data_IF_746106793267
#
_entry.id   IF_746106793267
#
_cell.length_a   1.000
_cell.length_b   1.000
_cell.length_c   1.000
_cell.angle_alpha   90.00
_cell.angle_beta   90.00
_cell.angle_gamma   90.00
#
_symmetry.space_group_name_H-M   'P 1'
#
loop_
_entity.id
_entity.type
_entity.pdbx_description
1 polymer ?
#
# COMPACT_ATOMS: atom_id res chain seq x y z
N UNK A 1 -37.28 -15.26 29.74
CA UNK A 1 -36.64 -14.02 30.03
C UNK A 1 -35.88 -13.09 28.45
N UNK A 2 -36.52 -12.68 28.10
CA UNK A 2 -36.73 -11.97 26.80
C UNK A 2 -35.22 -11.12 26.48
N UNK A 3 -34.03 -11.53 26.25
CA UNK A 3 -32.70 -10.28 26.59
C UNK A 3 -32.71 -10.02 24.54
N UNK A 4 -32.76 -8.85 25.08
CA UNK A 4 -33.54 -7.85 23.88
C UNK A 4 -31.77 -7.50 24.15
N UNK A 5 -31.26 -7.67 22.43
CA UNK A 5 -29.83 -7.21 21.65
C UNK A 5 -29.99 -6.00 21.62
N UNK A 6 -29.01 -4.89 22.61
CA UNK A 6 -28.41 -3.63 22.16
C UNK A 6 -28.95 -3.34 20.65
N UNK A 7 -29.15 -2.32 19.99
CA UNK A 7 -28.80 -1.33 18.51
C UNK A 7 -27.67 -0.72 19.23
N UNK A 8 -26.50 -1.30 19.42
CA UNK A 8 -25.39 -0.89 19.39
C UNK A 8 -24.50 -0.85 18.16
N UNK A 9 -24.34 0.21 17.54
CA UNK A 9 -22.80 0.68 17.09
C UNK A 9 -22.97 0.58 15.30
N UNK A 10 -23.85 1.46 14.69
CA UNK A 10 -23.63 2.78 13.80
C UNK A 10 -22.86 3.88 14.05
N UNK A 11 -21.52 3.49 15.11
CA UNK A 11 -21.14 4.30 15.31
C UNK A 11 -20.03 4.35 13.77
N UNK A 12 -19.99 5.18 12.70
CA UNK A 12 -19.00 5.76 11.79
C UNK A 12 -18.42 4.54 11.26
N UNK A 13 -18.76 3.75 10.65
CA UNK A 13 -18.09 2.70 9.51
C UNK A 13 -17.73 4.05 8.05
N UNK A 14 -16.88 4.98 7.94
CA UNK A 14 -16.79 5.36 7.11
C UNK A 14 -16.60 3.83 5.76
N UNK A 15 -17.40 3.40 5.22
CA UNK A 15 -17.63 3.00 4.51
C UNK A 15 -16.25 3.18 3.25
N UNK A 16 -15.49 2.75 3.23
CA UNK A 16 -14.43 2.55 1.99
C UNK A 16 -15.43 2.88 0.54
N UNK A 17 -15.06 4.27 0.08
CA UNK A 17 -15.84 3.91 -1.45
C UNK A 17 -15.61 2.86 -2.39
N UNK A 18 -16.93 2.36 -2.89
CA UNK A 18 -16.74 1.16 -3.57
C UNK A 18 -15.93 1.39 -4.93
N UNK A 19 -15.69 2.98 -5.36
CA UNK A 19 -14.89 2.98 -6.20
C UNK A 19 -13.29 2.82 -5.41
N UNK A 20 -12.92 2.84 -4.64
CA UNK A 20 -11.77 2.72 -4.00
C UNK A 20 -11.06 1.27 -3.78
N UNK A 21 -12.57 0.21 -3.41
CA UNK A 21 -12.15 -0.79 -3.40
C UNK A 21 -11.94 -1.71 -4.69
N UNK A 22 -13.18 -0.89 -5.88
CA UNK A 22 -12.63 -1.10 -7.40
C UNK A 22 -11.60 -0.91 -7.80
N UNK A 23 -10.80 -0.24 -7.03
CA UNK A 23 -9.26 0.71 -7.94
C UNK A 23 -8.16 -0.19 -7.42
N UNK A 24 -8.52 -0.65 -5.94
CA UNK A 24 -7.22 -1.57 -5.21
C UNK A 24 -7.48 -3.00 -6.12
N UNK A 25 -8.40 -3.61 -6.37
CA UNK A 25 -9.17 -5.11 -7.15
C UNK A 25 -8.40 -4.63 -7.95
N UNK A 26 -8.11 -3.77 -8.93
CA UNK A 26 -8.30 -3.50 -10.44
C UNK A 26 -6.40 -3.43 -10.53
N UNK A 27 -6.08 -3.01 -9.44
CA UNK A 27 -4.43 -2.50 -9.65
C UNK A 27 -3.35 -4.22 -9.00
N UNK A 28 -4.31 -4.73 -8.15
CA UNK A 28 -3.62 -6.02 -7.74
C UNK A 28 -3.81 -6.98 -9.01
N UNK A 29 -4.89 -7.06 -9.55
CA UNK A 29 -5.39 -7.95 -10.75
C UNK A 29 -3.80 -7.73 -12.32
N UNK A 30 -3.77 -6.15 -12.27
CA UNK A 30 -3.36 -5.73 -12.92
C UNK A 30 -1.65 -6.26 -12.67
N UNK A 31 -1.21 -6.26 -11.84
CA UNK A 31 0.07 -6.70 -11.28
C UNK A 31 0.62 -7.92 -11.05
N UNK A 32 -0.57 -8.41 -10.29
CA UNK A 32 -0.22 -10.10 -9.76
C UNK A 32 -0.51 -10.85 -11.23
N UNK A 33 -1.56 -10.47 -12.63
CA UNK A 33 -2.26 -11.24 -12.94
C UNK A 33 -2.85 -12.59 -12.59
N UNK A 34 -3.76 -12.39 -11.80
CA UNK A 34 -4.39 -12.91 -10.85
C UNK A 34 -5.85 -12.13 -10.24
N UNK A 35 -7.20 -13.16 -10.15
CA UNK A 35 -7.93 -12.51 -9.74
C UNK A 35 -8.02 -11.94 -8.25
N UNK A 36 -8.68 -11.09 -7.93
CA UNK A 36 -8.42 -10.41 -6.39
C UNK A 36 -9.58 -11.16 -5.44
N UNK A 37 -8.76 -11.41 -4.37
CA UNK A 37 -9.64 -12.52 -3.73
C UNK A 37 -9.05 -11.65 -2.26
N UNK A 38 -10.51 -12.19 -1.32
CA UNK A 38 -10.61 -11.38 -0.33
C UNK A 38 -9.75 -12.38 0.69
N UNK A 39 -8.95 -11.68 1.58
CA UNK A 39 -7.92 -12.48 2.61
C UNK A 39 -7.80 -12.69 3.68
N UNK A 40 -8.99 -11.63 4.48
CA UNK A 40 -9.81 -11.56 5.52
C UNK A 40 -9.26 -10.15 6.08
N UNK A 41 -9.87 -9.74 7.62
CA UNK A 41 -10.29 -8.57 8.15
C UNK A 41 -8.87 -8.60 9.10
N UNK A 42 -7.57 -7.53 8.94
CA UNK A 42 -6.26 -7.59 9.91
C UNK A 42 -6.64 -5.83 10.55
N UNK A 43 -5.97 -6.12 11.31
CA UNK A 43 -5.85 -4.92 12.22
C UNK A 43 -4.95 -4.32 11.70
N UNK A 44 -5.36 -2.82 11.05
CA UNK A 44 -4.36 -2.66 10.57
C UNK A 44 -3.86 -0.91 11.67
N UNK A 45 -2.16 -0.95 11.92
CA UNK A 45 -2.44 0.34 12.99
C UNK A 45 -2.74 1.67 12.36
N UNK A 46 -3.40 2.36 13.21
CA UNK A 46 -3.32 3.83 13.01
C UNK A 46 -2.43 4.60 12.44
N UNK A 47 -2.34 4.76 11.39
CA UNK A 47 -1.44 5.72 10.57
C UNK A 47 -1.01 6.93 11.86
N UNK A 48 0.56 6.43 11.66
CA UNK A 48 0.68 7.86 13.19
C UNK A 48 0.89 8.94 12.74
N UNK A 49 0.68 10.18 13.98
CA UNK A 49 0.38 11.42 13.62
C UNK A 49 1.71 12.14 13.57
N UNK A 50 2.95 11.56 14.12
CA UNK A 50 4.08 11.71 14.22
C UNK A 50 5.00 10.31 13.53
N UNK A 51 6.27 11.12 12.93
CA UNK A 51 7.12 10.23 12.39
C UNK A 51 8.41 10.71 12.14
N UNK A 52 9.56 9.81 13.01
CA UNK A 52 10.74 10.22 12.70
C UNK A 52 11.54 9.81 11.80
N UNK A 53 11.98 11.07 10.49
CA UNK A 53 12.48 11.24 9.35
C UNK A 53 14.12 10.03 9.60
N UNK A 54 14.20 9.13 9.18
CA UNK A 54 16.18 8.82 9.18
C UNK A 54 16.58 8.91 7.91
N UNK A 55 15.94 9.17 6.81
CA UNK A 55 16.54 9.03 5.38
C UNK A 55 15.76 8.87 4.75
N UNK A 56 16.52 9.24 3.11
CA UNK A 56 16.10 8.91 2.28
C UNK A 56 15.91 7.29 1.77
N UNK A 57 14.98 6.65 1.26
CA UNK A 57 14.86 5.34 1.11
C UNK A 57 15.01 5.24 -0.57
N UNK A 58 16.27 4.16 -0.54
CA UNK A 58 17.40 3.93 -1.65
C UNK A 58 16.52 2.66 -2.61
N UNK A 59 15.68 2.06 -2.30
CA UNK A 59 15.32 0.96 -2.80
C UNK A 59 13.98 0.53 -2.12
N UNK A 60 13.40 -0.32 -2.59
CA UNK A 60 12.41 -1.55 -1.90
C UNK A 60 12.69 -2.82 -2.78
N UNK A 61 12.79 -3.90 -1.87
CA UNK A 61 13.37 -5.46 -1.96
C UNK A 61 12.30 -6.05 -1.92
N UNK A 62 11.38 -6.86 -2.64
CA UNK A 62 10.42 -7.41 -2.02
C UNK A 62 9.82 -8.51 -2.91
N UNK A 63 9.45 -9.85 -2.68
CA UNK A 63 8.97 -11.13 -3.04
C UNK A 63 7.75 -11.32 -3.22
N UNK A 64 6.67 -11.43 -4.22
CA UNK A 64 5.54 -12.01 -4.59
C UNK A 64 5.57 -12.90 -5.62
N UNK A 65 3.97 -13.32 -5.66
CA UNK A 65 3.77 -14.12 -7.01
C UNK A 65 3.04 -13.38 -7.99
N UNK A 66 3.55 -13.37 -9.05
CA UNK A 66 3.12 -13.45 -10.32
C UNK A 66 3.01 -14.20 -11.48
N UNK A 67 1.64 -13.95 -12.14
CA UNK A 67 1.27 -15.26 -13.10
C UNK A 67 1.42 -16.44 -13.07
N UNK A 68 1.45 -16.91 -11.43
CA UNK A 68 1.46 -18.10 -10.54
C UNK A 68 3.00 -18.53 -10.35
N UNK A 69 4.35 -17.05 -10.61
CA UNK A 69 5.60 -17.66 -10.05
C UNK A 69 6.00 -16.82 -9.47
N UNK A 70 6.90 -17.27 -8.45
CA UNK A 70 7.37 -16.81 -7.34
C UNK A 70 8.67 -16.09 -8.34
N UNK A 71 8.39 -14.02 -8.37
CA UNK A 71 9.21 -13.35 -8.43
C UNK A 71 10.02 -12.34 -7.69
N UNK A 72 11.12 -11.79 -7.76
CA UNK A 72 12.02 -11.26 -6.43
C UNK A 72 11.75 -9.78 -7.60
N UNK A 73 11.66 -8.34 -6.84
CA UNK A 73 11.95 -7.33 -7.62
C UNK A 73 12.91 -6.78 -6.58
N UNK A 74 13.82 -5.70 -7.79
CA UNK A 74 14.26 -4.84 -6.47
C UNK A 74 14.38 -3.45 -7.32
N UNK A 75 13.47 -2.78 -6.68
CA UNK A 75 13.06 -1.20 -6.76
C UNK A 75 14.16 -0.12 -6.15
N UNK A 76 15.28 0.48 -7.62
CA UNK A 76 16.28 1.39 -6.91
C UNK A 76 15.34 2.74 -7.56
N UNK A 77 14.73 3.65 -6.63
CA UNK A 77 14.62 4.47 -6.73
C UNK A 77 15.74 5.99 -7.32
N UNK A 78 15.26 6.62 -8.37
CA UNK A 78 16.01 7.32 -8.73
C UNK A 78 15.69 8.50 -7.80
N UNK A 79 16.95 9.60 -8.02
CA UNK A 79 17.71 10.66 -6.95
C UNK A 79 16.45 11.62 -6.13
N UNK A 80 15.21 12.04 -7.73
CA UNK A 80 14.56 13.14 -7.52
C UNK A 80 12.94 12.24 -6.88
N UNK A 81 13.13 11.25 -6.88
CA UNK A 81 11.65 10.20 -6.86
C UNK A 81 11.57 9.79 -5.43
N UNK A 82 12.73 9.53 -4.66
CA UNK A 82 12.67 8.42 -3.05
C UNK A 82 12.11 9.46 -2.60
N UNK A 83 11.23 8.20 -1.39
CA UNK A 83 10.29 8.76 -0.47
C UNK A 83 11.32 8.90 0.96
N UNK A 84 10.68 9.38 1.65
CA UNK A 84 11.72 9.40 3.18
C UNK A 84 11.55 7.89 3.75
N UNK A 85 12.41 7.59 4.18
CA UNK A 85 12.19 6.49 5.28
C UNK A 85 11.87 6.92 6.73
N UNK A 86 11.03 6.73 7.02
CA UNK A 86 10.48 6.95 8.75
C UNK A 86 9.98 5.68 9.43
N UNK A 87 10.01 6.45 10.62
CA UNK A 87 9.81 5.35 12.11
C UNK A 87 8.83 5.71 12.89
N UNK A 88 7.61 4.89 13.26
CA UNK A 88 6.72 5.69 14.35
C UNK A 88 7.41 5.56 15.49
N UNK A 89 6.95 6.73 16.54
CA UNK A 89 7.20 6.95 18.10
C UNK A 89 7.30 6.18 19.05
N UNK A 90 7.18 5.23 18.35
CA UNK A 90 7.22 3.52 19.34
C UNK A 90 8.12 2.97 18.84
N UNK A 91 8.64 2.96 17.71
CA UNK A 91 9.99 2.17 17.04
C UNK A 91 9.32 0.92 16.07
N UNK A 92 7.74 0.75 16.22
CA UNK A 92 7.36 -0.54 15.63
C UNK A 92 7.09 -0.54 14.11
N UNK A 93 6.60 0.59 13.14
CA UNK A 93 6.03 0.61 11.84
C UNK A 93 7.80 1.59 11.15
N UNK A 94 7.96 0.89 10.28
CA UNK A 94 8.31 1.55 9.35
C UNK A 94 7.64 2.10 7.99
N UNK A 95 7.92 3.20 8.18
CA UNK A 95 7.04 4.49 6.72
C UNK A 95 7.58 4.71 5.78
N UNK A 96 7.19 4.53 4.60
CA UNK A 96 7.37 4.96 3.47
C UNK A 96 6.67 6.00 2.93
N UNK A 97 7.25 7.71 3.08
CA UNK A 97 6.44 8.97 3.00
C UNK A 97 6.95 9.78 2.11
N UNK A 98 5.66 10.00 1.05
CA UNK A 98 5.86 10.73 -0.12
C UNK A 98 6.71 9.85 -1.56
N UNK A 99 7.90 10.50 -1.90
CA UNK A 99 8.40 9.99 -3.03
C UNK A 99 7.59 10.49 -4.32
N UNK A 100 7.91 10.48 -5.67
CA UNK A 100 7.40 10.61 -6.78
C UNK A 100 7.67 9.09 -7.52
N UNK A 101 6.60 8.82 -7.34
CA UNK A 101 6.47 7.44 -8.24
C UNK A 101 4.79 6.75 -8.02
N UNK A 102 4.51 5.92 -9.18
CA UNK A 102 3.08 5.31 -9.00
C UNK A 102 3.43 3.60 -9.13
N UNK A 103 2.85 3.33 -8.24
CA UNK A 103 2.31 1.79 -8.39
C UNK A 103 1.45 1.12 -9.58
N UNK A 104 2.42 0.38 -10.55
CA UNK A 104 1.49 -0.17 -11.90
C UNK A 104 1.59 -1.56 -12.24
N UNK A 105 1.31 -2.30 -13.49
CA UNK A 105 1.52 -3.37 -13.48
C UNK A 105 2.82 -3.98 -14.28
N UNK A 106 3.49 -2.71 -13.82
CA UNK A 106 5.01 -3.14 -14.00
C UNK A 106 5.64 -3.02 -12.63
N UNK A 107 4.96 -2.92 -11.55
CA UNK A 107 5.55 -2.60 -9.96
C UNK A 107 6.10 -1.18 -10.12
N UNK A 108 6.82 -0.68 -9.07
CA UNK A 108 6.94 0.60 -9.01
C UNK A 108 7.57 1.79 -10.04
N UNK A 109 6.89 2.43 -10.29
CA UNK A 109 7.70 3.14 -11.62
C UNK A 109 7.81 4.81 -11.42
N UNK A 110 8.86 5.24 -11.27
CA UNK A 110 9.69 6.51 -11.01
C UNK A 110 8.99 7.40 -11.62
N UNK A 111 8.21 9.08 -11.21
CA UNK A 111 8.00 9.83 -12.46
C UNK A 111 8.93 10.72 -13.12
N UNK A 112 10.33 10.69 -12.32
CA UNK A 112 11.37 10.96 -13.76
C UNK A 112 11.56 9.88 -14.66
N UNK A 113 11.26 8.61 -14.61
CA UNK A 113 11.00 7.87 -15.63
C UNK A 113 9.88 7.91 -17.05
N UNK A 114 10.35 9.17 -18.00
CA UNK A 114 9.80 9.23 -18.85
C UNK A 114 9.26 7.75 -19.65
N UNK A 115 9.96 7.10 -19.61
CA UNK A 115 9.73 6.16 -20.69
C UNK A 115 8.76 4.80 -20.14
N UNK A 116 8.47 4.75 -18.90
CA UNK A 116 7.72 3.77 -18.18
C UNK A 116 6.38 4.65 -17.55
N UNK A 117 6.89 5.70 -16.92
CA UNK A 117 5.79 6.71 -16.34
C UNK A 117 4.70 6.27 -17.29
N UNK A 118 3.24 6.07 -16.81
CA UNK A 118 2.00 6.22 -17.72
C UNK A 118 1.60 7.94 -17.95
N UNK A 119 1.23 8.45 -19.16
CA UNK A 119 1.59 9.62 -19.16
C UNK A 119 -0.31 10.24 -19.11
#
# INVERSE_FOLDING_TARGET
MSGKVPPSSRANREGYSRDEVGRAIRLYEQFSGHDAEELGVFHVPAFPKVATVIGECDGVLYTTVRDGQTERYIHRFRSKDKPLLCVSADGRQLLLIGGRYLFTERGIVDQSDRVNYPR
#
